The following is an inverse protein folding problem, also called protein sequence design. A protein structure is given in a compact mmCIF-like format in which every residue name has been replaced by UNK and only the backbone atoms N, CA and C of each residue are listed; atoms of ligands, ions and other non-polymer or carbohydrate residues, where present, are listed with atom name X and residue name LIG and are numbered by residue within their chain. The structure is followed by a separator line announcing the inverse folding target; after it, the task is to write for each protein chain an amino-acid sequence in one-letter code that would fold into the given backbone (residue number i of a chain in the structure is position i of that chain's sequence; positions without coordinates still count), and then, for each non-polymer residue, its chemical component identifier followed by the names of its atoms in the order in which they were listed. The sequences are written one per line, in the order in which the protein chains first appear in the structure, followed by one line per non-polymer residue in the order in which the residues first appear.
data_IF_336752312786
#
_entry.id   IF_336752312786
#
_cell.length_a   1.000
_cell.length_b   1.000
_cell.length_c   1.000
_cell.angle_alpha   90.00
_cell.angle_beta   90.00
_cell.angle_gamma   90.00
#
_symmetry.space_group_name_H-M   'P 1'
#
loop_
_entity.id
_entity.type
_entity.pdbx_description
1 polymer ?
#
# COMPACT_ATOMS: atom_id res chain seq x y z
N UNK A 1 23.08 -2.65 27.42
CA UNK A 1 22.09 -1.99 28.02
C UNK A 1 20.69 -1.98 28.26
N UNK A 2 20.47 -1.53 26.69
CA UNK A 2 19.09 -1.32 26.29
C UNK A 2 18.43 -2.50 26.20
N UNK A 3 19.12 -4.01 25.67
CA UNK A 3 18.19 -5.15 25.72
C UNK A 3 17.89 -5.13 27.17
N UNK A 4 18.58 -5.03 28.24
CA UNK A 4 18.67 -5.32 29.41
C UNK A 4 17.09 -4.79 30.56
N UNK A 5 17.31 -3.21 29.50
CA UNK A 5 16.09 -2.45 30.17
C UNK A 5 15.00 -2.99 29.42
N UNK A 6 14.68 -3.52 27.93
CA UNK A 6 13.79 -4.18 27.43
C UNK A 6 13.12 -5.21 27.81
N UNK A 7 14.08 -5.96 28.47
CA UNK A 7 14.02 -7.22 29.22
C UNK A 7 13.01 -7.00 30.64
N UNK A 8 14.04 -6.25 31.29
CA UNK A 8 13.28 -5.66 32.40
C UNK A 8 11.59 -5.14 32.66
N UNK A 9 11.17 -4.16 31.42
CA UNK A 9 9.98 -3.79 31.01
C UNK A 9 9.31 -4.40 30.36
N UNK A 10 9.64 -5.54 29.97
CA UNK A 10 8.96 -6.79 29.66
C UNK A 10 8.28 -7.67 30.23
N UNK A 11 9.25 -7.49 31.87
CA UNK A 11 8.90 -8.48 32.49
C UNK A 11 8.13 -7.62 33.93
N UNK A 12 7.68 -6.37 33.66
CA UNK A 12 7.02 -5.34 34.55
C UNK A 12 7.74 -5.35 35.79
N UNK A 13 9.14 -5.62 35.72
CA UNK A 13 10.47 -4.65 36.79
C UNK A 13 10.73 -3.35 36.28
N UNK A 14 10.07 -2.45 36.48
CA UNK A 14 10.72 -1.10 35.98
C UNK A 14 11.96 -0.56 37.38
N UNK A 15 11.50 -1.19 38.64
CA UNK A 15 12.63 -0.81 39.76
C UNK A 15 14.01 -1.31 39.41
N UNK A 16 14.07 -2.02 39.13
CA UNK A 16 15.10 -3.07 38.03
C UNK A 16 15.68 -2.39 36.83
N UNK A 17 14.87 -1.67 36.30
CA UNK A 17 15.34 -1.17 34.48
C UNK A 17 15.98 0.31 35.01
N UNK A 18 15.48 1.19 36.16
CA UNK A 18 15.29 2.41 36.00
C UNK A 18 17.03 2.52 36.41
N UNK A 19 17.93 1.74 37.20
CA UNK A 19 19.65 2.30 37.20
C UNK A 19 20.25 2.25 35.53
N UNK A 20 19.43 1.68 34.97
CA UNK A 20 20.40 0.94 33.66
C UNK A 20 19.88 2.14 32.77
N UNK A 21 18.92 2.77 33.15
CA UNK A 21 18.39 3.64 31.94
C UNK A 21 18.69 5.16 32.42
N UNK A 22 19.11 5.06 33.55
CA UNK A 22 20.03 6.63 33.92
C UNK A 22 21.29 6.37 33.32
N UNK A 23 22.38 4.91 33.17
CA UNK A 23 23.56 4.72 32.75
C UNK A 23 23.12 5.22 31.17
N UNK A 24 22.23 4.59 30.52
CA UNK A 24 21.93 4.64 28.97
C UNK A 24 21.40 6.11 28.84
N UNK A 25 20.53 6.72 29.75
CA UNK A 25 20.51 8.78 29.20
C UNK A 25 21.96 9.76 29.60
N UNK A 26 22.59 9.24 30.57
CA UNK A 26 23.84 10.01 30.62
C UNK A 26 24.67 9.75 29.66
N UNK A 27 25.25 8.57 29.35
CA UNK A 27 26.36 7.84 28.18
C UNK A 27 25.55 8.24 26.90
N UNK A 28 24.54 8.30 26.69
CA UNK A 28 23.95 8.37 25.47
C UNK A 28 22.97 9.35 25.15
N UNK A 29 22.88 10.61 25.60
CA UNK A 29 21.85 11.37 25.56
C UNK A 29 20.81 11.83 24.34
N UNK A 30 21.68 11.37 23.28
CA UNK A 30 21.00 11.72 21.97
C UNK A 30 20.48 9.83 21.49
N UNK A 31 20.87 8.92 22.36
CA UNK A 31 20.63 7.50 22.12
C UNK A 31 19.21 7.20 21.90
N UNK A 32 19.28 5.69 21.04
CA UNK A 32 17.52 5.07 21.31
C UNK A 32 16.69 5.51 22.29
N UNK A 33 17.17 5.07 24.02
CA UNK A 33 16.64 5.31 24.71
C UNK A 33 16.21 6.75 25.48
N UNK A 34 16.69 7.68 24.74
CA UNK A 34 16.32 9.33 25.00
C UNK A 34 15.52 9.56 23.82
N UNK A 35 15.32 8.95 22.70
CA UNK A 35 14.51 9.25 22.07
C UNK A 35 13.35 8.69 21.71
N UNK A 36 13.13 7.19 22.12
CA UNK A 36 11.61 6.61 22.06
C UNK A 36 10.96 7.25 23.02
N UNK A 37 11.46 7.62 24.30
CA UNK A 37 9.55 8.48 24.94
C UNK A 37 9.17 9.37 23.94
N UNK A 38 10.11 10.44 23.34
CA UNK A 38 9.71 11.46 22.62
C UNK A 38 9.29 10.96 21.49
N UNK A 39 9.45 10.29 20.78
CA UNK A 39 9.03 9.91 19.39
C UNK A 39 7.47 9.09 19.64
N UNK A 40 7.40 8.22 21.11
CA UNK A 40 5.74 8.08 21.37
C UNK A 40 5.00 9.34 22.05
N UNK A 41 5.48 10.31 22.45
CA UNK A 41 4.63 11.22 22.90
C UNK A 41 4.50 12.06 21.32
N UNK A 42 5.07 12.07 20.41
CA UNK A 42 5.06 12.45 19.08
C UNK A 42 3.40 11.26 18.07
N UNK A 43 3.81 10.24 18.63
CA UNK A 43 2.79 9.12 18.05
C UNK A 43 1.52 9.28 18.80
N UNK A 44 1.28 10.26 20.11
CA UNK A 44 0.32 9.88 20.82
C UNK A 44 -0.69 11.21 20.88
N UNK A 45 0.17 11.93 20.22
CA UNK A 45 -0.44 13.53 19.47
C UNK A 45 -1.30 12.81 18.60
N UNK A 46 -2.87 13.70 19.00
CA UNK A 46 -4.25 13.43 18.50
C UNK A 46 -4.21 14.60 17.04
N UNK A 47 -3.96 15.67 17.31
CA UNK A 47 -4.58 16.85 16.81
C UNK A 47 -2.92 17.45 15.52
N UNK A 48 -3.83 18.04 14.73
CA UNK A 48 -2.62 18.61 13.90
C UNK A 48 -1.11 19.66 15.21
N UNK A 49 -2.08 20.42 15.88
CA UNK A 49 -1.26 21.17 16.21
C UNK A 49 0.34 20.63 17.09
N UNK A 50 -0.20 19.91 18.20
CA UNK A 50 0.06 18.95 18.67
C UNK A 50 1.23 17.81 18.08
N UNK A 51 1.00 17.11 17.05
CA UNK A 51 1.70 16.71 16.32
C UNK A 51 2.90 17.59 15.90
N UNK A 52 2.51 18.69 14.76
CA UNK A 52 3.94 19.78 14.24
C UNK A 52 4.58 19.93 15.65
N UNK A 53 3.99 20.44 16.91
CA UNK A 53 4.75 20.94 17.87
C UNK A 53 5.74 19.50 18.51
N UNK A 54 5.24 18.46 18.77
CA UNK A 54 5.83 17.84 18.96
C UNK A 54 6.88 17.06 18.04
N UNK A 55 6.37 16.70 16.82
CA UNK A 55 7.39 16.53 16.09
C UNK A 55 8.61 17.54 15.82
N UNK A 56 8.40 18.75 15.81
CA UNK A 56 9.61 19.77 15.84
C UNK A 56 10.56 19.57 17.01
N UNK A 57 9.78 19.52 18.10
CA UNK A 57 10.60 19.57 18.89
C UNK A 57 11.42 18.24 19.36
N UNK A 58 11.03 17.06 18.51
CA UNK A 58 12.16 16.32 18.74
C UNK A 58 12.74 15.89 17.47
N UNK A 59 12.47 16.47 16.52
CA UNK A 59 13.47 16.81 15.17
C UNK A 59 14.75 17.75 16.01
N UNK A 60 14.26 18.97 16.54
CA UNK A 60 15.05 20.01 16.88
C UNK A 60 16.15 19.37 18.33
N UNK A 61 15.75 18.36 19.31
CA UNK A 61 16.72 17.79 20.08
C UNK A 61 17.16 16.82 19.57
N UNK A 62 17.31 16.33 18.32
CA UNK A 62 17.44 15.20 18.10
C UNK A 62 17.63 14.81 16.11
N UNK A 63 18.63 16.08 15.82
CA UNK A 63 18.41 16.53 14.32
C UNK A 63 18.80 15.08 13.48
N UNK A 64 19.59 14.00 13.92
CA UNK A 64 20.21 13.06 13.39
C UNK A 64 19.57 11.46 14.17
N UNK A 65 18.05 12.02 14.70
CA UNK A 65 17.80 11.08 15.67
C UNK A 65 17.14 9.90 14.18
N UNK A 66 16.69 8.71 14.81
CA UNK A 66 16.42 7.52 14.00
C UNK A 66 15.07 7.64 13.20
N UNK A 67 13.98 8.69 14.13
CA UNK A 67 12.56 8.75 13.82
C UNK A 67 12.38 10.09 12.91
N UNK A 68 13.69 10.74 12.39
CA UNK A 68 13.40 11.95 11.81
C UNK A 68 12.76 12.01 10.88
N UNK A 69 13.04 11.10 9.82
CA UNK A 69 12.64 10.83 8.38
C UNK A 69 11.14 10.66 8.10
N UNK A 70 10.72 9.88 9.47
CA UNK A 70 9.38 9.32 9.54
C UNK A 70 8.44 10.53 10.13
N UNK A 71 9.10 11.48 11.03
CA UNK A 71 8.36 12.34 11.63
C UNK A 71 8.13 12.75 10.48
N UNK A 72 8.85 13.58 10.03
CA UNK A 72 8.69 14.54 9.08
C UNK A 72 7.94 14.22 8.09
N UNK A 73 8.17 12.98 6.95
CA UNK A 73 6.50 12.47 6.51
C UNK A 73 5.29 12.50 6.87
N UNK A 74 5.14 11.94 8.48
CA UNK A 74 4.14 12.51 8.84
C UNK A 74 3.30 13.68 8.84
N UNK A 75 4.75 14.38 9.03
CA UNK A 75 4.50 16.26 9.20
C UNK A 75 3.54 16.53 7.62
N UNK A 76 4.39 16.15 6.64
CA UNK A 76 3.78 16.71 5.74
C UNK A 76 2.35 15.85 5.20
N UNK A 77 2.40 14.30 5.85
CA UNK A 77 1.07 14.04 5.55
C UNK A 77 -0.30 14.80 6.26
N UNK A 78 -0.25 15.06 7.65
CA UNK A 78 -1.09 15.94 8.68
C UNK A 78 -1.60 16.91 7.70
N UNK A 79 -0.46 17.69 6.25
CA UNK A 79 -0.83 18.73 6.06
C UNK A 79 -1.71 18.47 4.67
N UNK A 80 -1.17 17.82 4.01
CA UNK A 80 -2.05 16.84 3.19
C UNK A 80 -3.64 16.95 3.89
N UNK A 81 -3.42 15.61 4.73
CA UNK A 81 -5.03 15.81 5.18
C UNK A 81 -5.30 16.83 5.42
N UNK A 82 -5.00 17.61 5.76
CA UNK A 82 -5.84 19.16 5.91
C UNK A 82 -5.70 20.24 4.91
N UNK A 83 -5.76 19.87 3.84
CA UNK A 83 -5.67 20.47 2.50
C UNK A 83 -4.70 21.48 2.33
N UNK A 84 -3.91 21.70 3.11
CA UNK A 84 -2.67 22.64 3.36
C UNK A 84 -1.53 22.30 2.47
N UNK A 85 -1.58 22.10 0.98
CA UNK A 85 -0.63 21.51 -0.20
C UNK A 85 0.19 22.46 0.17
N UNK A 86 0.24 24.10 0.26
CA UNK A 86 1.09 25.07 0.15
C UNK A 86 2.23 24.85 1.00
N UNK A 87 1.50 24.33 2.53
CA UNK A 87 2.32 24.42 3.39
C UNK A 87 3.21 23.11 3.53
N UNK A 88 2.41 21.48 2.92
CA UNK A 88 3.13 20.41 2.59
C UNK A 88 4.18 20.60 1.61
N UNK A 89 3.98 21.31 0.70
CA UNK A 89 5.52 21.53 -0.27
C UNK A 89 6.27 22.50 0.31
N UNK A 90 6.21 23.31 1.18
CA UNK A 90 7.00 24.09 1.70
C UNK A 90 8.10 23.38 2.42
N UNK A 91 7.07 22.90 3.43
CA UNK A 91 7.47 21.89 4.31
C UNK A 91 8.79 21.18 4.09
N UNK A 92 8.49 20.17 3.13
CA UNK A 92 8.79 19.18 2.12
C UNK A 92 10.35 19.87 1.76
N UNK A 93 10.57 21.15 1.42
CA UNK A 93 11.37 21.33 0.28
C UNK A 93 12.51 22.18 1.48
N UNK A 94 11.69 22.87 2.63
CA UNK A 94 12.73 23.36 3.61
C UNK A 94 13.02 22.95 4.62
N UNK A 95 12.61 21.62 4.92
CA UNK A 95 12.44 20.90 6.27
C UNK A 95 13.62 19.54 5.91
N UNK A 96 12.97 18.73 4.44
CA UNK A 96 14.07 17.84 4.31
C UNK A 96 15.48 18.09 3.71
N UNK A 97 16.08 17.40 3.98
CA UNK A 97 17.98 17.65 3.47
C UNK A 97 17.82 16.47 2.18
N UNK A 98 17.40 15.33 2.48
CA UNK A 98 17.53 14.62 1.43
C UNK A 98 16.38 14.15 0.66
N UNK A 99 16.03 15.11 -0.92
CA UNK A 99 14.67 14.56 -1.32
C UNK A 99 14.90 13.35 -2.13
N UNK A 100 13.46 12.82 -2.06
CA UNK A 100 13.76 11.61 -2.83
C UNK A 100 12.27 11.57 -3.90
N UNK A 101 12.52 11.02 -4.72
CA UNK A 101 11.43 10.78 -5.76
C UNK A 101 10.09 10.64 -5.32
N UNK A 102 10.01 9.78 -3.97
CA UNK A 102 8.58 9.27 -3.40
C UNK A 102 8.47 10.66 -2.35
N UNK A 103 8.98 11.63 -1.78
CA UNK A 103 8.84 12.64 -0.97
C UNK A 103 7.60 13.35 -2.23
N UNK A 104 8.28 14.25 -3.52
CA UNK A 104 7.66 14.49 -4.66
C UNK A 104 6.43 13.85 -5.10
N UNK A 105 6.60 12.18 -5.37
CA UNK A 105 5.10 11.97 -5.89
C UNK A 105 4.03 11.54 -4.90
N UNK A 106 4.35 11.68 -3.43
CA UNK A 106 3.32 11.71 -2.64
C UNK A 106 2.66 12.57 -2.24
N UNK A 107 2.97 13.67 -2.77
CA UNK A 107 2.56 15.33 -2.48
C UNK A 107 1.74 15.47 -4.04
N UNK A 108 1.99 15.08 -4.99
CA UNK A 108 1.22 15.22 -6.36
C UNK A 108 0.79 14.09 -6.73
N UNK A 109 0.51 13.21 -5.87
CA UNK A 109 -0.65 11.93 -6.03
C UNK A 109 -1.34 12.61 -5.01
N UNK A 110 -1.50 12.90 -3.98
CA UNK A 110 -2.34 13.71 -3.44
C UNK A 110 -3.05 14.90 -3.78
N UNK A 111 -2.60 15.55 -4.23
CA UNK A 111 -3.06 16.93 -5.20
C UNK A 111 -4.00 16.33 -6.53
N UNK A 112 -3.34 14.92 -6.97
CA UNK A 112 -4.24 14.58 -7.78
C UNK A 112 -5.92 14.11 -7.52
N UNK A 113 -5.53 13.42 -6.65
CA UNK A 113 -6.69 12.82 -5.47
C UNK A 113 -7.33 13.67 -5.41
N UNK A 114 -7.38 15.01 -4.76
CA UNK A 114 -8.04 15.81 -3.93
C UNK A 114 -8.28 16.88 -5.23
N UNK A 115 -7.97 16.84 -6.52
CA UNK A 115 -8.66 17.76 -7.58
C UNK A 115 -7.56 19.04 -7.27
N UNK A 116 -6.99 19.12 -6.35
CA UNK A 116 -6.08 20.48 -6.26
C UNK A 116 -5.13 20.86 -7.30
N UNK A 117 -4.66 21.51 -7.49
CA UNK A 117 -3.86 22.01 -8.30
C UNK A 117 -3.26 21.52 -9.28
N UNK A 118 -3.93 21.27 -10.75
CA UNK A 118 -3.53 19.97 -11.45
C UNK A 118 -1.54 20.49 -11.84
N UNK A 119 -1.59 21.86 -11.96
CA UNK A 119 -0.15 22.10 -12.89
C UNK A 119 0.91 22.16 -11.84
N UNK A 120 0.59 22.18 -10.24
CA UNK A 120 1.40 22.33 -9.41
C UNK A 120 1.58 20.85 -9.39
N UNK A 121 0.71 19.86 -9.57
CA UNK A 121 0.87 18.42 -8.95
C UNK A 121 1.83 17.63 -10.18
N UNK A 122 1.59 18.61 -11.84
CA UNK A 122 2.55 18.35 -12.29
C UNK A 122 4.19 18.59 -12.35
N UNK A 123 3.98 19.53 -11.58
CA UNK A 123 5.45 20.05 -11.78
C UNK A 123 6.05 18.98 -10.78
N UNK A 124 5.51 18.80 -9.83
CA UNK A 124 6.07 17.44 -8.57
C UNK A 124 6.20 16.49 -9.10
N UNK A 125 5.36 15.70 -9.86
CA UNK A 125 5.41 14.71 -10.37
C UNK A 125 6.29 14.43 -10.83
N UNK A 126 6.72 15.23 -12.07
CA UNK A 126 8.14 15.50 -12.90
C UNK A 126 9.32 15.51 -11.97
N UNK A 127 9.64 16.60 -10.82
CA UNK A 127 10.55 16.34 -10.37
C UNK A 127 10.51 15.09 -9.29
N UNK A 128 9.98 13.96 -9.45
CA UNK A 128 9.81 12.92 -8.91
C UNK A 128 10.52 11.88 -10.16
N UNK A 129 10.24 12.36 -11.10
CA UNK A 129 10.24 11.29 -12.01
C UNK A 129 11.49 11.64 -12.41
N UNK A 130 12.25 12.54 -12.32
CA UNK A 130 13.38 13.06 -12.26
C UNK A 130 14.48 12.61 -11.40
N UNK A 131 13.85 12.73 -9.90
CA UNK A 131 14.89 11.86 -9.25
C UNK A 131 14.90 10.54 -9.27
N UNK A 132 13.59 9.77 -9.74
CA UNK A 132 13.21 8.34 -10.02
C UNK A 132 14.64 7.99 -11.15
N UNK A 133 14.41 8.57 -12.19
CA UNK A 133 16.06 8.00 -12.83
C UNK A 133 17.00 8.73 -12.58
N UNK A 134 17.22 9.23 -11.25
CA UNK A 134 18.75 9.51 -10.72
C UNK A 134 18.97 8.11 -9.90
N UNK A 135 17.70 7.13 -9.80
CA UNK A 135 17.55 5.98 -8.44
C UNK A 135 17.49 6.44 -7.15
N UNK A 136 17.22 7.76 -6.51
CA UNK A 136 16.96 8.64 -5.47
C UNK A 136 15.44 8.18 -5.26
N UNK A 137 14.75 7.21 -5.12
CA UNK A 137 13.54 6.90 -4.37
C UNK A 137 13.73 6.76 -2.98
N UNK A 138 14.25 6.56 -2.21
CA UNK A 138 14.15 6.62 -0.88
C UNK A 138 15.88 6.91 -0.25
N UNK A 139 15.34 8.10 0.73
CA UNK A 139 16.66 8.57 1.29
C UNK A 139 17.80 7.43 2.21
N UNK A 140 17.32 6.12 2.13
CA UNK A 140 17.88 4.77 2.79
C UNK A 140 18.34 3.40 2.13
N UNK A 141 18.07 4.07 1.00
CA UNK A 141 17.30 2.45 0.17
C UNK A 141 18.57 2.23 -0.30
N UNK A 142 18.71 0.96 0.72
CA UNK A 142 19.92 -0.25 0.70
C UNK A 142 18.53 -2.19 0.45
N UNK A 143 19.86 -2.74 -0.47
CA UNK A 143 19.74 -3.73 -0.36
C UNK A 143 19.70 -4.38 1.08
N UNK A 144 18.77 -5.25 1.61
CA UNK A 144 18.37 -5.89 2.70
C UNK A 144 19.05 -7.57 2.90
N UNK A 145 19.78 -7.88 3.66
CA UNK A 145 20.60 -9.59 3.95
C UNK A 145 19.96 -10.16 3.09
N UNK A 146 18.57 -10.09 3.20
CA UNK A 146 17.30 -11.13 2.88
C UNK A 146 17.15 -11.12 1.19
N UNK A 147 17.30 -10.04 0.54
CA UNK A 147 17.17 -10.06 -0.48
C UNK A 147 18.20 -10.28 -1.56
N UNK A 148 18.08 -10.47 -2.64
CA UNK A 148 18.66 -11.25 -4.06
C UNK A 148 18.97 -9.70 -4.46
N UNK A 149 19.97 -9.69 -5.55
CA UNK A 149 19.96 -8.50 -6.44
C UNK A 149 19.03 -8.37 -7.38
N UNK A 150 18.93 -9.70 -8.11
CA UNK A 150 17.20 -9.34 -9.21
C UNK A 150 16.34 -9.11 -8.14
N UNK A 151 16.14 -9.39 -7.23
CA UNK A 151 14.24 -8.86 -6.22
C UNK A 151 14.88 -7.01 -6.13
N UNK A 152 16.25 -6.82 -5.69
CA UNK A 152 16.19 -5.53 -5.25
C UNK A 152 16.25 -4.63 -6.41
N UNK A 153 16.83 -5.22 -7.74
CA UNK A 153 16.63 -4.16 -8.65
C UNK A 153 15.33 -4.09 -9.08
N UNK A 154 14.26 -5.45 -9.10
CA UNK A 154 12.98 -5.60 -9.27
C UNK A 154 12.13 -4.57 -8.42
N UNK A 155 12.65 -4.04 -7.06
CA UNK A 155 11.94 -3.01 -6.16
C UNK A 155 12.27 -2.07 -6.81
N UNK A 156 13.55 -1.30 -6.95
CA UNK A 156 13.79 -0.11 -7.79
C UNK A 156 13.10 0.28 -8.77
N UNK A 157 12.79 -0.84 -10.10
CA UNK A 157 11.64 -0.89 -11.26
C UNK A 157 10.33 -0.53 -10.82
N UNK A 158 10.59 -1.22 -9.63
CA UNK A 158 8.67 -1.18 -8.99
C UNK A 158 8.28 0.50 -8.95
N UNK A 159 9.31 0.88 -7.81
CA UNK A 159 8.89 2.51 -7.26
C UNK A 159 9.47 3.17 -8.71
N UNK A 160 10.14 2.75 -9.54
CA UNK A 160 9.93 4.23 -11.23
C UNK A 160 8.89 3.88 -10.92
N UNK A 161 8.18 2.61 -11.51
CA UNK A 161 6.77 2.45 -12.27
C UNK A 161 5.48 3.20 -11.53
N UNK A 162 5.73 3.50 -10.07
CA UNK A 162 4.70 4.04 -9.17
C UNK A 162 4.93 5.43 -9.46
N UNK A 163 5.76 6.06 -9.75
CA UNK A 163 6.22 7.58 -10.17
C UNK A 163 6.11 7.73 -11.28
N UNK A 164 6.07 6.76 -12.36
CA UNK A 164 5.68 7.09 -13.59
C UNK A 164 4.25 7.45 -14.04
N UNK A 165 3.61 5.92 -12.88
CA UNK A 165 1.67 6.14 -13.05
C UNK A 165 1.38 7.28 -12.48
N UNK A 166 1.80 8.25 -11.55
CA UNK A 166 1.39 8.92 -10.74
C UNK A 166 1.50 10.11 -12.03
N UNK A 167 2.89 10.28 -12.48
CA UNK A 167 3.27 11.60 -13.38
C UNK A 167 2.16 11.69 -14.35
N UNK A 168 2.04 10.14 -15.22
CA UNK A 168 1.03 9.93 -15.95
C UNK A 168 -0.20 10.07 -15.45
N UNK A 169 -1.00 10.07 -14.75
CA UNK A 169 -2.06 10.27 -14.54
C UNK A 169 -2.37 11.60 -14.40
N UNK A 170 -1.64 12.10 -13.96
CA UNK A 170 -1.89 13.12 -13.95
C UNK A 170 -1.66 13.78 -15.32
N UNK A 171 -0.69 14.01 -15.84
CA UNK A 171 -0.55 14.24 -17.19
C UNK A 171 -2.08 14.03 -18.18
N UNK A 172 -2.86 12.74 -17.89
CA UNK A 172 -3.57 12.67 -18.61
C UNK A 172 -5.05 13.59 -17.91
N UNK A 173 -4.82 13.62 -16.70
CA UNK A 173 -6.00 14.79 -16.39
C UNK A 173 -5.49 16.26 -16.62
N UNK A 174 -4.33 16.75 -17.08
CA UNK A 174 -4.19 18.11 -17.63
C UNK A 174 -4.25 17.93 -19.36
N UNK A 175 -4.84 17.04 -19.62
CA UNK A 175 -4.89 16.89 -20.93
C UNK A 175 -3.71 16.64 -22.22
N UNK A 176 -2.61 16.45 -21.32
CA UNK A 176 -1.47 16.11 -21.96
C UNK A 176 -1.47 14.48 -22.43
N UNK A 177 -2.25 14.09 -23.12
CA UNK A 177 -2.75 12.55 -23.46
C UNK A 177 -1.60 12.05 -23.82
N UNK A 178 -1.04 12.46 -24.93
CA UNK A 178 0.50 11.51 -25.46
C UNK A 178 1.43 11.04 -24.73
N UNK A 179 1.55 12.31 -24.05
CA UNK A 179 2.62 11.97 -23.33
C UNK A 179 2.28 11.05 -21.84
N UNK A 180 1.08 11.66 -21.55
CA UNK A 180 0.39 10.36 -20.57
C UNK A 180 0.85 8.78 -21.38
N UNK A 181 0.57 8.56 -22.48
CA UNK A 181 0.28 7.15 -23.15
C UNK A 181 1.77 6.67 -22.95
N UNK A 182 2.68 7.46 -23.01
CA UNK A 182 4.35 7.44 -23.38
C UNK A 182 4.02 7.16 -21.47
N UNK A 183 3.99 7.84 -20.52
CA UNK A 183 4.52 7.60 -19.34
C UNK A 183 4.23 6.07 -18.34
N UNK A 184 2.37 6.03 -19.24
CA UNK A 184 1.24 4.84 -18.45
C UNK A 184 2.17 3.74 -18.92
N UNK A 185 2.36 3.71 -20.24
CA UNK A 185 3.21 2.54 -20.52
C UNK A 185 4.34 1.75 -20.30
N UNK A 186 5.40 2.51 -19.80
CA UNK A 186 6.47 2.90 -19.05
C UNK A 186 6.55 1.62 -17.66
N UNK A 187 5.36 3.13 -17.08
CA UNK A 187 5.05 2.34 -15.58
C UNK A 187 4.50 0.45 -15.64
N UNK A 188 3.19 0.44 -16.66
CA UNK A 188 3.07 -0.75 -16.93
C UNK A 188 4.23 -1.83 -16.76
N UNK A 189 5.23 -1.53 -18.03
CA UNK A 189 5.93 -2.53 -18.36
C UNK A 189 7.30 -2.51 -16.81
N UNK A 190 7.53 -1.86 -16.53
CA UNK A 190 8.02 -1.70 -15.22
C UNK A 190 7.56 -2.60 -13.85
N UNK A 191 6.44 -2.42 -14.14
CA UNK A 191 5.25 -3.26 -13.07
C UNK A 191 5.02 -5.02 -13.45
N UNK A 192 5.41 -4.85 -14.75
CA UNK A 192 5.58 -6.39 -15.25
C UNK A 192 3.71 -6.69 -15.58
N UNK A 193 3.03 -5.71 -15.81
CA UNK A 193 1.87 -5.29 -16.02
C UNK A 193 0.77 -6.32 -15.21
N UNK A 194 1.35 -6.04 -13.60
CA UNK A 194 1.07 -6.48 -12.35
C UNK A 194 -0.39 -5.64 -11.78
N UNK A 195 0.30 -4.38 -11.54
CA UNK A 195 -0.82 -3.86 -11.12
C UNK A 195 -2.07 -3.14 -11.93
N UNK A 196 -3.24 -3.52 -11.11
CA UNK A 196 -4.46 -3.37 -11.46
C UNK A 196 -4.54 -1.79 -11.93
N UNK A 197 -5.03 -1.47 -10.83
CA UNK A 197 -5.02 0.67 -11.49
C UNK A 197 -3.97 0.74 -12.47
N UNK A 198 -2.74 0.80 -12.27
CA UNK A 198 -2.01 1.20 -13.26
C UNK A 198 -2.38 0.45 -14.54
N UNK A 199 -2.70 -0.46 -14.57
CA UNK A 199 -2.92 -0.24 -16.25
C UNK A 199 -4.46 -0.08 -16.76
N UNK A 200 -5.60 0.37 -15.75
CA UNK A 200 -6.28 1.14 -15.91
C UNK A 200 -6.35 2.00 -16.31
N UNK A 201 -5.54 3.07 -15.98
CA UNK A 201 -4.82 4.70 -16.16
C UNK A 201 -4.51 4.18 -17.70
N UNK A 202 -3.35 3.55 -18.12
CA UNK A 202 -3.32 3.63 -19.31
C UNK A 202 -3.84 2.92 -20.44
N UNK A 203 -5.26 2.23 -20.35
CA UNK A 203 -6.22 1.72 -20.99
C UNK A 203 -6.80 3.20 -21.07
N UNK A 204 -6.89 4.29 -19.82
CA UNK A 204 -7.68 5.49 -20.13
C UNK A 204 -7.18 6.47 -20.99
N UNK A 205 -5.58 6.32 -20.93
CA UNK A 205 -4.62 6.99 -21.84
C UNK A 205 -4.89 6.48 -22.80
N UNK A 206 -4.53 5.24 -23.50
CA UNK A 206 -5.18 4.59 -25.05
C UNK A 206 -6.31 5.56 -25.63
N UNK A 207 -7.48 5.30 -24.85
CA UNK A 207 -8.64 5.59 -25.18
C UNK A 207 -8.80 6.73 -25.26
N UNK A 208 -8.28 7.36 -24.68
CA UNK A 208 -8.25 9.16 -25.03
C UNK A 208 -7.48 9.87 -25.89
N UNK A 209 -6.29 9.08 -26.51
CA UNK A 209 -5.42 8.98 -28.02
C UNK A 209 -6.41 8.57 -29.16
N UNK A 210 -7.87 8.21 -28.63
CA UNK A 210 -7.89 7.28 -29.72
C UNK A 210 -8.14 6.24 -30.71
N UNK A 211 -6.98 5.74 -29.46
CA UNK A 211 -5.91 4.06 -29.85
C UNK A 211 -7.16 3.07 -29.21
N UNK A 212 -8.28 2.82 -29.72
CA UNK A 212 -9.02 2.27 -29.22
C UNK A 212 -8.85 0.54 -29.61
N UNK A 213 -8.71 0.32 -30.95
CA UNK A 213 -7.60 -0.49 -30.75
C UNK A 213 -6.69 -1.66 -29.44
N UNK A 214 -5.53 -0.85 -29.50
CA UNK A 214 -4.42 -1.15 -28.45
C UNK A 214 -5.42 -1.53 -27.28
N UNK A 215 -6.16 -0.32 -26.63
CA UNK A 215 -7.47 -0.14 -25.54
C UNK A 215 -7.58 -1.56 -25.08
N UNK A 216 -8.46 -2.09 -26.18
CA UNK A 216 -9.40 -3.37 -26.42
C UNK A 216 -8.85 -4.71 -26.23
N UNK A 217 -7.47 -4.72 -26.77
CA UNK A 217 -6.92 -5.71 -26.78
C UNK A 217 -5.93 -5.67 -25.11
N UNK A 218 -5.66 -4.98 -24.87
CA UNK A 218 -4.72 -4.82 -23.51
C UNK A 218 -6.45 -5.61 -22.18
N UNK A 219 -7.16 -4.57 -22.46
CA UNK A 219 -8.74 -5.13 -21.95
C UNK A 219 -9.22 -6.45 -21.58
N UNK A 220 -8.93 -7.07 -23.31
CA UNK A 220 -9.39 -8.50 -23.50
C UNK A 220 -7.96 -9.17 -22.34
N UNK A 221 -6.88 -8.91 -22.60
CA UNK A 221 -5.84 -10.01 -21.65
C UNK A 221 -6.16 -9.59 -20.68
N UNK A 222 -6.18 -8.66 -19.81
CA UNK A 222 -6.42 -7.91 -18.49
C UNK A 222 -7.19 -9.15 -18.01
N UNK A 223 -8.96 -8.87 -18.53
CA UNK A 223 -9.74 -9.33 -17.98
C UNK A 223 -9.88 -10.91 -18.30
N UNK A 224 -8.99 -11.85 -19.11
CA UNK A 224 -8.48 -12.81 -19.47
C UNK A 224 -7.62 -13.25 -18.25
N UNK A 225 -6.99 -12.87 -17.63
CA UNK A 225 -5.80 -12.83 -15.88
C UNK A 225 -6.11 -12.49 -14.97
N UNK A 226 -5.36 -12.25 -14.20
CA UNK A 226 -5.59 -12.00 -12.80
C UNK A 226 -5.31 -10.24 -12.51
N UNK A 227 -5.26 -9.69 -13.70
CA UNK A 227 -5.40 -8.06 -13.85
C UNK A 227 -6.27 -7.71 -13.83
N UNK A 228 -7.33 -8.65 -13.95
CA UNK A 228 -8.93 -7.57 -14.42
C UNK A 228 -9.34 -7.10 -13.32
N UNK A 229 -10.19 -5.92 -13.53
CA UNK A 229 -10.66 -5.22 -12.34
C UNK A 229 -12.32 -4.70 -12.85
N UNK A 230 -13.01 -4.69 -12.39
CA UNK A 230 -14.27 -4.00 -13.00
C UNK A 230 -14.65 -2.91 -13.37
N UNK A 231 -13.50 -1.94 -13.46
CA UNK A 231 -13.56 -0.86 -14.73
C UNK A 231 -12.97 -1.23 -15.42
N UNK A 232 -11.64 -1.87 -16.06
CA UNK A 232 -11.34 -2.48 -16.85
C UNK A 232 -12.61 -3.41 -17.55
N UNK A 233 -13.63 -3.95 -17.10
CA UNK A 233 -14.93 -4.41 -17.86
C UNK A 233 -15.70 -3.18 -18.14
N UNK A 234 -15.85 -2.39 -17.58
CA UNK A 234 -16.77 -0.83 -18.09
C UNK A 234 -15.92 -0.37 -19.15
N UNK A 235 -14.67 -0.24 -19.13
CA UNK A 235 -13.97 0.24 -20.10
C UNK A 235 -13.78 -0.44 -21.46
N UNK A 236 -14.18 -1.74 -21.50
CA UNK A 236 -13.91 -3.06 -22.47
C UNK A 236 -15.58 -2.40 -23.07
N UNK A 237 -16.62 -2.13 -22.02
CA UNK A 237 -17.75 -2.03 -21.91
C UNK A 237 -18.30 -0.62 -23.19
N UNK A 238 -17.55 0.25 -22.93
CA UNK A 238 -17.57 1.50 -23.50
C UNK A 238 -16.90 1.46 -25.07
N UNK A 239 -15.72 1.03 -24.83
CA UNK A 239 -14.93 0.49 -26.08
C UNK A 239 -15.81 -0.27 -26.91
N UNK A 240 -16.50 -1.22 -26.61
CA UNK A 240 -17.48 -1.88 -27.34
C UNK A 240 -18.66 -1.04 -28.01
N UNK A 241 -19.55 -0.67 -27.19
CA UNK A 241 -20.66 0.41 -27.65
C UNK A 241 -20.36 1.72 -28.70
N UNK A 242 -18.99 1.78 -28.49
CA UNK A 242 -18.37 2.84 -29.53
C UNK A 242 -18.17 2.14 -30.80
N UNK A 243 -17.87 1.04 -30.70
CA UNK A 243 -17.53 0.16 -32.20
C UNK A 243 -19.08 -0.74 -32.97
N UNK A 244 -19.63 -1.19 -31.53
CA UNK A 244 -21.36 -1.49 -32.35
C UNK A 244 -22.44 -1.31 -32.52
N UNK A 245 -22.26 0.29 -31.58
CA UNK A 245 -23.46 1.39 -31.36
C UNK A 245 -24.43 0.29 -30.07
N UNK A 246 -24.08 -0.51 -29.56
CA UNK A 246 -25.70 -1.11 -28.53
C UNK A 246 -24.43 -1.87 -27.87
N UNK A 247 -24.69 -2.17 -26.66
CA UNK A 247 -24.34 -2.84 -25.83
C UNK A 247 -25.03 -4.41 -25.75
N UNK A 248 -25.91 -4.64 -26.66
CA UNK A 248 -26.21 -6.08 -27.20
C UNK A 248 -25.23 -6.84 -27.21
N UNK A 249 -24.62 -8.05 -26.46
CA UNK A 249 -24.20 -9.27 -26.98
C UNK A 249 -22.45 -9.17 -25.97
N UNK A 250 -22.30 -7.70 -25.20
CA UNK A 250 -21.42 -7.71 -24.29
C UNK A 250 -21.32 -8.39 -23.28
N UNK A 251 -22.60 -9.12 -22.59
CA UNK A 251 -22.50 -9.97 -21.66
C UNK A 251 -21.89 -11.39 -21.97
N UNK A 252 -22.01 -11.58 -23.50
CA UNK A 252 -21.44 -12.94 -23.72
C UNK A 252 -20.14 -12.34 -24.54
N UNK A 253 -19.91 -11.55 -24.79
CA UNK A 253 -18.37 -11.48 -25.30
C UNK A 253 -17.88 -11.30 -23.63
N UNK A 254 -17.72 -10.80 -22.77
CA UNK A 254 -16.88 -10.32 -21.92
C UNK A 254 -16.56 -11.82 -20.91
N UNK A 255 -17.87 -12.29 -20.86
CA UNK A 255 -18.12 -14.06 -19.90
C UNK A 255 -17.04 -15.21 -20.59
N UNK A 256 -16.06 -14.66 -21.91
CA UNK A 256 -15.78 -15.70 -22.29
C UNK A 256 -13.98 -15.26 -21.48
N UNK A 257 -13.72 -14.24 -21.67
CA UNK A 257 -12.55 -13.52 -20.88
C UNK A 257 -12.80 -13.87 -19.35
N UNK A 258 -13.64 -13.49 -18.51
CA UNK A 258 -14.02 -14.15 -17.25
C UNK A 258 -13.51 -15.25 -16.70
N UNK A 259 -14.57 -15.96 -17.73
CA UNK A 259 -14.39 -18.09 -17.67
C UNK A 259 -12.86 -18.29 -17.42
N UNK A 260 -11.81 -17.16 -18.42
CA UNK A 260 -10.54 -17.79 -18.91
C UNK A 260 -9.91 -17.55 -17.76
N UNK A 261 -9.97 -16.10 -17.28
CA UNK A 261 -9.41 -15.43 -15.87
C UNK A 261 -9.48 -16.60 -14.60
N UNK A 262 -10.71 -16.89 -14.46
CA UNK A 262 -11.70 -17.99 -13.38
C UNK A 262 -10.38 -19.36 -13.36
N UNK A 263 -10.41 -19.53 -15.17
CA UNK A 263 -10.07 -21.36 -14.84
C UNK A 263 -8.58 -20.96 -14.66
N UNK A 264 -7.71 -20.16 -15.19
CA UNK A 264 -6.31 -19.66 -14.74
C UNK A 264 -6.11 -19.54 -13.69
N UNK A 265 -6.47 -18.81 -12.12
CA UNK A 265 -6.73 -18.99 -11.04
C UNK A 265 -7.47 -19.91 -10.43
N UNK A 266 -8.05 -20.56 -11.08
CA UNK A 266 -8.29 -22.23 -10.14
C UNK A 266 -7.10 -23.30 -10.79
N UNK A 267 -6.28 -22.73 -11.65
CA UNK A 267 -5.29 -23.69 -12.04
C UNK A 267 -4.45 -23.25 -11.61
N UNK A 268 -3.84 -21.91 -10.99
CA UNK A 268 -2.84 -21.67 -10.00
C UNK A 268 -3.42 -22.22 -8.85
N UNK A 269 -4.34 -21.72 -8.28
CA UNK A 269 -4.32 -21.96 -6.63
C UNK A 269 -4.21 -23.71 -6.50
N UNK A 270 -4.76 -24.34 -7.47
CA UNK A 270 -4.61 -25.91 -7.28
C UNK A 270 -3.29 -25.91 -7.40
N UNK A 271 -2.04 -25.48 -7.72
CA UNK A 271 -0.20 -25.79 -8.03
C UNK A 271 -0.04 -25.77 -6.93
N UNK A 272 -0.50 -24.33 -5.80
CA UNK A 272 -0.13 -23.98 -4.55
C UNK A 272 -0.62 -24.48 -3.49
N UNK A 273 -1.88 -25.45 -3.77
CA UNK A 273 -2.61 -25.63 -2.82
C UNK A 273 -1.32 -26.96 -2.25
N UNK A 274 -0.90 -27.39 -0.62
CA UNK A 274 -0.25 -27.87 -0.13
C UNK A 274 -1.45 -29.12 0.09
N UNK A 275 -0.85 -30.52 0.38
CA UNK A 275 -1.28 -31.74 0.53
C UNK A 275 -1.16 -32.09 1.67
N UNK A 276 -0.93 -31.37 2.70
CA UNK A 276 -0.84 -32.07 3.88
C UNK A 276 -1.95 -31.43 5.13
N UNK A 277 -2.06 -32.40 6.05
CA UNK A 277 -3.14 -32.34 7.24
C UNK A 277 -2.84 -30.63 7.68
N UNK A 278 -3.85 -30.12 8.18
CA UNK A 278 -3.40 -29.28 8.82
C UNK A 278 -3.27 -29.17 9.99
N UNK A 279 -2.52 -28.44 11.00
CA UNK A 279 -1.90 -28.33 12.51
C UNK A 279 -3.25 -28.52 13.19
N UNK A 280 -3.50 -29.10 13.83
CA UNK A 280 -4.76 -29.20 15.09
C UNK A 280 -3.84 -28.07 15.95
N UNK A 281 -5.14 -28.04 16.60
CA UNK A 281 -5.07 -27.02 17.49
C UNK A 281 -6.75 -27.10 18.49
N UNK A 282 -6.80 -26.35 19.38
CA UNK A 282 -7.93 -26.14 20.50
C UNK A 282 -8.00 -24.92 20.96
N UNK A 283 -8.49 -24.22 20.78
CA UNK A 283 -9.08 -22.76 21.71
C UNK A 283 -10.12 -22.31 22.19
N UNK A 284 -10.20 -21.02 23.12
CA UNK A 284 -11.81 -20.95 23.76
C UNK A 284 -12.34 -20.10 22.77
N UNK A 285 -13.52 -20.06 22.91
CA UNK A 285 -14.38 -18.73 22.56
C UNK A 285 -14.71 -18.04 23.05
N UNK A 286 -15.29 -17.19 23.04
CA UNK A 286 -15.62 -15.81 23.81
C UNK A 286 -16.24 -16.08 24.92
N UNK A 287 -17.66 -17.38 24.82
CA UNK A 287 -17.75 -18.04 25.81
C UNK A 287 -17.31 -18.95 26.84
N UNK A 288 -15.80 -19.30 26.66
CA UNK A 288 -14.83 -19.96 27.63
C UNK A 288 -15.48 -21.58 26.64
N UNK A 289 -16.04 -21.63 25.77
CA UNK A 289 -16.49 -23.22 25.44
C UNK A 289 -14.98 -23.72 24.12
N UNK A 290 -14.56 -24.84 24.89
CA UNK A 290 -13.63 -25.13 23.82
C UNK A 290 -14.11 -25.61 22.63
N UNK A 291 -13.49 -25.00 21.63
CA UNK A 291 -13.35 -25.41 19.95
C UNK A 291 -12.16 -25.93 19.46
N UNK A 292 -12.15 -26.52 18.56
CA UNK A 292 -11.17 -28.10 17.97
C UNK A 292 -11.26 -27.23 16.67
N UNK A 293 -10.33 -28.13 15.57
CA UNK A 293 -9.97 -27.54 14.17
C UNK A 293 -10.74 -29.40 13.61
N UNK A 294 -10.91 -30.28 14.37
CA UNK A 294 -11.19 -31.46 14.70
C UNK A 294 -12.75 -31.65 14.24
N UNK A 295 -13.62 -30.30 15.08
CA UNK A 295 -14.66 -30.02 15.06
C UNK A 295 -15.26 -30.00 13.69
N UNK A 296 -14.65 -29.60 12.70
CA UNK A 296 -15.15 -28.86 11.47
C UNK A 296 -14.53 -29.82 10.06
N UNK A 297 -14.37 -31.59 10.95
CA UNK A 297 -13.89 -32.41 9.47
C UNK A 297 -14.87 -31.94 8.85
N UNK A 298 -14.66 -32.37 7.17
CA UNK A 298 -15.42 -32.37 6.00
C UNK A 298 -16.30 -31.33 5.63
N UNK A 299 -15.59 -29.81 6.11
CA UNK A 299 -15.76 -29.05 5.98
C UNK A 299 -14.67 -28.13 5.49
N UNK A 300 -14.92 -26.84 4.76
CA UNK A 300 -13.92 -26.10 4.39
C UNK A 300 -13.57 -25.10 5.02
N UNK A 301 -12.65 -24.90 6.05
CA UNK A 301 -12.07 -24.23 7.44
C UNK A 301 -11.35 -22.85 6.71
N UNK A 302 -11.71 -21.46 6.89
CA UNK A 302 -11.42 -20.52 6.64
C UNK A 302 -10.49 -19.85 8.02
N UNK A 303 -9.33 -20.13 8.40
CA UNK A 303 -8.90 -19.52 9.56
C UNK A 303 -8.20 -18.03 9.42
N UNK A 304 -8.73 -16.71 9.98
CA UNK A 304 -8.48 -15.33 10.29
C UNK A 304 -8.00 -15.41 10.89
N UNK A 305 -6.39 -14.80 11.15
CA UNK A 305 -5.33 -14.37 12.35
C UNK A 305 -5.37 -13.00 12.16
N UNK A 306 -6.24 -12.40 13.73
CA UNK A 306 -5.94 -10.90 13.47
C UNK A 306 -5.69 -10.32 14.91
N UNK A 307 -5.39 -9.25 14.77
CA UNK A 307 -5.16 -8.03 16.18
C UNK A 307 -5.93 -7.13 16.30
N UNK A 308 -6.03 -6.23 17.42
CA UNK A 308 -7.05 -5.17 17.56
C UNK A 308 -6.17 -3.71 17.53
N UNK A 309 -4.70 -4.27 16.93
CA UNK A 309 -3.71 -3.11 17.05
C UNK A 309 -3.71 -3.27 15.35
N UNK A 310 -4.29 -4.21 14.80
CA UNK A 310 -3.98 -4.47 12.95
C UNK A 310 -4.69 -3.64 12.32
N UNK A 311 -4.08 -2.22 11.94
CA UNK A 311 -5.12 -1.36 11.05
C UNK A 311 -6.00 -2.21 10.16
N UNK A 312 -5.00 -2.70 9.03
CA UNK A 312 -5.51 -3.41 7.53
C UNK A 312 -6.11 -4.56 8.46
N UNK A 313 -6.01 -5.19 9.07
CA UNK A 313 -7.11 -6.38 9.82
C UNK A 313 -8.96 -5.95 9.91
N UNK A 314 -8.64 -4.57 10.55
CA UNK A 314 -9.30 -4.30 10.51
C UNK A 314 -10.06 -3.62 10.16
N UNK A 315 -9.91 -3.38 8.48
CA UNK A 315 -10.36 -2.48 7.93
C UNK A 315 -10.53 -3.74 6.69
N UNK A 316 -10.36 -5.07 6.79
CA UNK A 316 -11.43 -6.32 5.84
C UNK A 316 -12.21 -6.91 6.24
N UNK A 317 -12.66 -6.39 8.01
CA UNK A 317 -13.48 -7.35 8.38
C UNK A 317 -15.01 -6.74 7.45
N UNK A 318 -15.49 -5.88 6.89
CA UNK A 318 -16.29 -5.63 6.67
C UNK A 318 -16.05 -6.99 5.04
N UNK A 319 -15.37 -6.95 4.52
CA UNK A 319 -15.34 -8.14 3.30
C UNK A 319 -15.49 -9.32 3.94
N UNK A 320 -14.46 -9.33 5.24
CA UNK A 320 -14.89 -10.88 5.78
C UNK A 320 -16.77 -10.91 6.41
N UNK A 321 -17.31 -10.12 7.06
CA UNK A 321 -18.57 -10.48 6.97
C UNK A 321 -19.31 -10.86 5.82
N UNK A 322 -19.12 -10.10 4.87
CA UNK A 322 -19.88 -10.38 3.48
C UNK A 322 -19.67 -11.88 2.90
N UNK A 323 -18.19 -12.39 3.16
CA UNK A 323 -17.92 -13.70 2.46
C UNK A 323 -18.59 -14.47 4.20
N UNK A 324 -18.63 -14.53 4.82
CA UNK A 324 -19.50 -15.23 5.97
C UNK A 324 -20.82 -15.54 5.81
N UNK A 325 -21.35 -14.55 5.58
CA UNK A 325 -22.96 -14.71 5.60
C UNK A 325 -23.16 -15.04 4.02
N UNK A 326 -22.43 -15.05 2.78
CA UNK A 326 -22.48 -15.67 1.79
C UNK A 326 -21.92 -17.25 1.70
N UNK A 327 -21.19 -17.67 2.61
CA UNK A 327 -20.94 -19.05 2.32
C UNK A 327 -21.29 -19.87 3.46
N UNK A 328 -21.07 -19.73 4.72
CA UNK A 328 -21.53 -20.38 5.53
C UNK A 328 -23.09 -20.42 5.70
N UNK A 329 -24.12 -19.63 4.71
CA UNK A 329 -25.08 -20.16 5.24
C UNK A 329 -25.46 -22.16 4.61
N UNK A 330 -24.34 -21.91 3.25
CA UNK A 330 -24.76 -23.72 2.96
C UNK A 330 -24.20 -24.94 4.11
N UNK A 331 -23.43 -24.47 5.15
CA UNK A 331 -23.19 -25.63 6.00
C UNK A 331 -21.83 -26.13 6.00
N UNK A 332 -21.22 -26.08 4.59
CA UNK A 332 -20.12 -26.49 3.84
C UNK A 332 -18.85 -25.76 4.49
N UNK A 333 -18.99 -24.70 4.32
CA UNK A 333 -17.98 -23.46 4.84
C UNK A 333 -17.91 -22.94 6.54
N UNK A 334 -16.56 -22.84 7.41
CA UNK A 334 -16.79 -21.95 8.37
C UNK A 334 -15.82 -21.66 8.58
N UNK A 335 -16.10 -20.25 9.02
CA UNK A 335 -14.78 -19.37 9.34
C UNK A 335 -14.56 -19.70 11.24
N UNK A 336 -12.88 -18.85 11.47
CA UNK A 336 -12.40 -19.27 12.48
C UNK A 336 -11.81 -17.85 12.37
N UNK A 337 -12.51 -17.03 13.37
CA UNK A 337 -11.64 -15.95 13.46
C UNK A 337 -10.60 -15.74 14.77
N UNK A 338 -8.92 -15.99 14.89
CA UNK A 338 -8.60 -15.69 15.89
C UNK A 338 -7.62 -14.91 16.24
N UNK A 339 -8.04 -15.01 17.50
CA UNK A 339 -7.45 -12.91 18.10
C UNK A 339 -6.20 -13.59 18.57
N UNK A 340 -5.50 -12.88 18.34
CA UNK A 340 -3.40 -13.00 18.67
C UNK A 340 -3.01 -12.15 19.67
#
# INVERSE_FOLDING_TARGET
LSAVVNGYTRAKAADKAAPFQKILLEKFPEGSAAQAPKFMEFRAAKDLEAKLKSGEEYITKFPKGNYVSYIQGVIVNEYIKAGQFDKAIEYTNTKIANLTAMNYNTLAWAMYEKDADINKALELAAKGVELGRKNVFYADMKRTPYQTESEYKKSILRSMGMVLDTYGAILLKAGKKEEAVKALAEAVQLGEEQEGETNERYVSALIAVGNTKDAQAKLEKYLSGEQGTAKMKEQLKEVYVKQKGSETGFDKYVAAFEKAAFDKKTANLKKEMINEPAPQFSLLDLNGKKVSLADFKDKVVIVDFWATWCGPCLSSFPGMKTAVEKYEAGGKVKFLFVNT
#
